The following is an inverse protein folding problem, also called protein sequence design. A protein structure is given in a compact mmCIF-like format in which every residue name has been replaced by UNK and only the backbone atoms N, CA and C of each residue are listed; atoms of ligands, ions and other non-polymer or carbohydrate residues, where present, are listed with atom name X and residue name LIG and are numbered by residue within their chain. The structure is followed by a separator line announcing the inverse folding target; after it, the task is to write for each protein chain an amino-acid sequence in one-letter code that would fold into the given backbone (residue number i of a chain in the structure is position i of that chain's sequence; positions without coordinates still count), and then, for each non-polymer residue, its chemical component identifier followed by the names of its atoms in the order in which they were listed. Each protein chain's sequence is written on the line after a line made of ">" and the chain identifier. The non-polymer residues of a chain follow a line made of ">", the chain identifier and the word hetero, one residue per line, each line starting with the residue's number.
data_IF_646870243084
#
_entry.id   IF_646870243084
#
_cell.length_a   1.000
_cell.length_b   1.000
_cell.length_c   1.000
_cell.angle_alpha   90.00
_cell.angle_beta   90.00
_cell.angle_gamma   90.00
#
_symmetry.space_group_name_H-M   'P 1'
#
loop_
_entity.id
_entity.type
_entity.pdbx_description
1 polymer ?
#
# COMPACT_ATOMS: atom_id res chain seq x y z
N UNK A 1 -6.61 -20.02 -0.38
CA UNK A 1 -6.01 -19.68 -1.70
C UNK A 1 -5.72 -18.59 -1.30
N UNK A 2 -4.42 -17.91 -2.48
CA UNK A 2 -4.48 -16.54 -2.42
C UNK A 2 -5.46 -15.65 -3.32
N UNK A 3 -5.79 -14.33 -2.77
CA UNK A 3 -6.44 -13.48 -3.54
C UNK A 3 -6.19 -12.02 -3.68
N UNK A 4 -6.18 -11.58 -4.40
CA UNK A 4 -6.20 -9.60 -4.69
C UNK A 4 -7.26 -9.05 -4.04
N UNK A 5 -6.53 -8.01 -2.94
CA UNK A 5 -7.60 -7.50 -2.39
C UNK A 5 -6.75 -5.79 -3.01
N UNK A 6 -7.96 -4.84 -2.85
CA UNK A 6 -7.61 -3.19 -2.70
C UNK A 6 -7.71 -2.91 -1.22
N UNK A 7 -6.55 -2.24 -0.54
CA UNK A 7 -6.38 -2.38 0.34
C UNK A 7 -6.25 -0.66 0.55
N UNK A 8 -7.17 -0.13 1.43
CA UNK A 8 -7.33 1.42 1.55
C UNK A 8 -6.98 1.87 3.07
N UNK A 9 -6.11 2.83 3.27
CA UNK A 9 -5.57 3.35 4.30
C UNK A 9 -5.88 4.68 4.50
N UNK A 10 -5.54 5.21 5.93
CA UNK A 10 -5.94 6.47 6.15
C UNK A 10 -4.84 6.98 7.40
N UNK A 11 -4.14 7.78 7.17
CA UNK A 11 -3.14 8.34 8.48
C UNK A 11 -3.81 9.70 9.01
N UNK A 12 -3.19 10.11 9.74
CA UNK A 12 -3.68 11.49 10.69
C UNK A 12 -3.74 12.61 10.21
N UNK A 13 -3.57 12.74 9.18
CA UNK A 13 -3.46 13.69 8.20
C UNK A 13 -4.36 13.93 6.77
N UNK A 14 -4.85 15.08 6.33
CA UNK A 14 -5.90 14.56 5.48
C UNK A 14 -5.07 14.48 4.01
N UNK A 15 -3.62 14.66 3.70
CA UNK A 15 -2.85 13.91 2.57
C UNK A 15 -2.21 12.71 2.56
N UNK A 16 -3.10 11.63 3.95
CA UNK A 16 -2.43 10.75 4.13
C UNK A 16 -3.13 9.60 4.02
N UNK A 17 -2.68 9.40 2.67
CA UNK A 17 -4.40 8.33 1.98
C UNK A 17 -3.48 7.13 1.06
N UNK A 18 -3.20 5.95 1.37
CA UNK A 18 -2.49 5.03 0.78
C UNK A 18 -3.58 3.85 0.21
N UNK A 19 -3.16 3.32 -1.08
CA UNK A 19 -4.03 2.56 -1.44
C UNK A 19 -2.97 1.52 -1.94
N UNK A 20 -3.09 0.05 -1.40
CA UNK A 20 -2.35 -0.96 -2.30
C UNK A 20 -2.98 -2.10 -2.69
N UNK A 21 -2.42 -2.55 -3.64
CA UNK A 21 -3.32 -3.84 -4.11
C UNK A 21 -2.40 -4.99 -3.65
N UNK A 22 -2.84 -5.97 -2.65
CA UNK A 22 -1.98 -6.89 -2.24
C UNK A 22 -2.74 -8.17 -2.33
N UNK A 23 -1.86 -9.18 -2.24
CA UNK A 23 -2.26 -10.65 -2.45
C UNK A 23 -2.30 -11.25 -1.38
N UNK A 24 -3.17 -11.70 -0.83
CA UNK A 24 -3.82 -12.16 0.30
C UNK A 24 -3.55 -13.84 0.51
N UNK A 25 -3.18 -14.32 1.73
CA UNK A 25 -3.29 -15.65 1.89
C UNK A 25 -4.96 -15.60 2.27
N UNK A 26 -5.48 -16.83 2.91
CA UNK A 26 -6.59 -16.92 3.49
C UNK A 26 -6.93 -17.22 4.53
N UNK A 27 -5.28 -16.29 5.60
CA UNK A 27 -5.44 -16.11 6.92
C UNK A 27 -4.91 -14.78 7.17
N UNK A 28 -5.23 -14.10 5.77
CA UNK A 28 -5.39 -12.71 6.04
C UNK A 28 -3.99 -11.44 5.86
N UNK A 29 -3.23 -12.41 5.30
CA UNK A 29 -1.83 -12.31 5.63
C UNK A 29 -1.02 -11.99 4.05
N UNK A 30 -0.46 -10.88 4.07
CA UNK A 30 -0.02 -11.01 2.60
C UNK A 30 0.79 -12.40 2.28
N UNK A 31 1.06 -12.45 1.01
CA UNK A 31 1.70 -13.52 0.07
C UNK A 31 3.07 -12.99 0.45
N UNK A 32 4.29 -13.84 1.04
CA UNK A 32 5.72 -13.05 0.99
C UNK A 32 6.19 -13.36 -0.36
N UNK A 33 7.44 -12.75 -0.34
CA UNK A 33 8.74 -12.77 -1.40
C UNK A 33 7.49 -11.98 -2.69
N UNK A 34 7.26 -11.29 -2.93
CA UNK A 34 6.92 -10.33 -4.28
C UNK A 34 6.52 -9.17 -3.84
N UNK A 35 6.48 -8.63 -5.14
CA UNK A 35 6.23 -7.10 -4.23
C UNK A 35 5.00 -6.70 -4.75
N UNK A 36 4.09 -5.62 -4.57
CA UNK A 36 3.20 -5.29 -4.63
C UNK A 36 3.26 -3.88 -5.00
N UNK A 37 1.86 -3.21 -5.40
CA UNK A 37 1.58 -1.64 -6.38
C UNK A 37 0.67 -1.14 -5.23
N UNK A 38 0.93 -0.04 -5.32
CA UNK A 38 -0.38 0.75 -4.97
C UNK A 38 0.25 2.39 -5.49
N UNK A 39 -0.37 3.52 -4.38
CA UNK A 39 -0.12 4.93 -4.83
C UNK A 39 -0.84 5.48 -3.27
N UNK A 40 0.15 6.31 -3.49
CA UNK A 40 0.05 7.17 -1.85
C UNK A 40 -0.69 8.31 -2.86
N UNK A 41 -1.38 9.28 -1.99
CA UNK A 41 -2.25 10.08 -2.07
C UNK A 41 -3.74 9.70 -3.03
N UNK A 42 -4.60 10.83 -3.34
CA UNK A 42 -5.82 10.40 -3.92
C UNK A 42 -5.88 10.66 -5.11
N UNK A 43 -5.76 9.83 -5.60
CA UNK A 43 -5.89 9.55 -7.01
C UNK A 43 -6.74 11.10 -8.11
N UNK A 44 -5.46 11.31 -9.03
CA UNK A 44 -5.62 12.36 -9.70
C UNK A 44 -5.56 13.74 -8.75
N UNK A 45 -5.14 13.62 -7.66
CA UNK A 45 -4.30 14.71 -6.54
C UNK A 45 -2.93 15.31 -7.28
N UNK A 46 -2.60 16.41 -6.98
CA UNK A 46 -1.31 16.94 -7.15
C UNK A 46 -0.58 15.87 -6.09
N UNK A 47 -1.10 15.69 -5.14
CA UNK A 47 0.12 14.32 -4.29
C UNK A 47 -0.03 13.20 -4.27
N UNK A 48 -1.04 12.65 -5.95
CA UNK A 48 -0.97 11.05 -6.05
C UNK A 48 0.70 10.47 -6.77
N UNK A 49 1.20 9.40 -5.82
CA UNK A 49 2.55 8.66 -6.59
C UNK A 49 2.61 7.91 -6.32
N UNK A 50 2.60 6.59 -7.69
CA UNK A 50 2.42 5.82 -7.71
C UNK A 50 3.58 4.90 -6.79
N UNK A 51 3.67 3.65 -6.11
CA UNK A 51 4.51 3.25 -5.41
C UNK A 51 4.86 1.64 -5.23
N UNK A 52 5.80 0.77 -5.06
CA UNK A 52 5.93 -0.35 -5.14
C UNK A 52 6.40 -0.66 -3.54
N UNK A 53 6.10 -1.72 -3.09
CA UNK A 53 6.76 -2.08 -1.91
C UNK A 53 7.14 -3.49 -1.96
N UNK A 54 8.54 -3.62 -1.84
CA UNK A 54 9.50 -4.71 -2.00
C UNK A 54 9.09 -5.81 -0.66
N UNK A 55 9.36 -7.16 -1.13
CA UNK A 55 8.99 -8.18 0.01
C UNK A 55 9.92 -8.00 1.32
N UNK A 56 10.46 -7.07 1.49
CA UNK A 56 11.35 -6.71 2.79
C UNK A 56 10.89 -5.58 3.24
N UNK A 57 9.34 -4.97 2.80
CA UNK A 57 8.76 -3.60 3.41
C UNK A 57 9.55 -2.33 2.68
N UNK A 58 10.53 -2.22 1.95
CA UNK A 58 10.98 -1.38 1.45
C UNK A 58 9.59 -0.76 0.59
N UNK A 59 9.86 0.58 0.57
CA UNK A 59 8.85 1.67 -0.33
C UNK A 59 9.32 2.04 -1.25
N UNK A 60 8.98 1.65 -2.53
CA UNK A 60 10.01 2.36 -3.76
C UNK A 60 9.16 3.55 -4.45
N UNK A 61 9.37 4.62 -3.98
CA UNK A 61 8.42 5.40 -4.69
C UNK A 61 9.13 5.79 -6.41
N UNK A 62 10.18 5.33 -6.78
CA UNK A 62 10.46 5.70 -8.10
C UNK A 62 11.47 6.93 -7.85
N UNK A 63 12.14 6.81 -8.96
CA UNK A 63 13.27 7.82 -9.11
C UNK A 63 12.72 8.38 -10.81
N UNK A 64 12.45 9.56 -10.54
CA UNK A 64 12.30 10.40 -11.60
C UNK A 64 14.05 11.05 -11.98
N UNK A 65 13.92 11.95 -12.98
CA UNK A 65 15.16 12.36 -13.62
C UNK A 65 15.36 13.38 -12.32
N UNK A 66 14.64 14.13 -12.03
CA UNK A 66 14.74 15.06 -10.80
C UNK A 66 15.52 14.62 -9.84
N UNK A 67 15.21 13.29 -8.92
CA UNK A 67 15.35 12.82 -8.04
C UNK A 67 16.65 12.46 -7.45
N UNK A 68 16.90 12.90 -6.79
CA UNK A 68 18.12 12.35 -5.73
C UNK A 68 18.50 11.05 -6.00
N UNK A 69 19.46 10.08 -6.04
CA UNK A 69 19.51 8.85 -5.99
C UNK A 69 19.13 8.44 -4.84
N UNK A 70 18.96 8.76 -3.53
CA UNK A 70 18.84 8.41 -1.92
C UNK A 70 17.77 8.82 -1.48
N UNK A 71 16.55 9.36 -2.54
CA UNK A 71 15.56 9.85 -1.48
C UNK A 71 14.37 8.90 -1.93
N UNK A 72 13.94 7.74 -2.66
CA UNK A 72 13.23 7.38 -2.92
C UNK A 72 12.53 5.98 -2.18
N UNK A 73 12.86 5.95 -1.16
CA UNK A 73 12.81 4.80 -0.31
C UNK A 73 12.09 5.20 1.03
N UNK A 74 10.91 4.41 1.37
CA UNK A 74 10.53 4.43 2.67
C UNK A 74 10.31 3.22 2.96
N UNK A 75 9.42 2.55 4.16
CA UNK A 75 9.26 1.43 4.69
C UNK A 75 8.14 1.25 5.33
N UNK A 76 7.55 0.18 5.60
CA UNK A 76 6.15 -0.48 6.00
C UNK A 76 6.22 -1.52 6.52
N UNK A 77 6.00 -1.61 7.60
CA UNK A 77 5.65 -3.07 8.28
C UNK A 77 4.35 -4.08 8.26
N UNK A 78 3.56 -3.55 6.75
CA UNK A 78 2.26 -4.01 6.88
C UNK A 78 2.30 -5.39 6.37
N UNK A 79 3.81 -6.22 5.84
CA UNK A 79 3.50 -7.46 5.46
C UNK A 79 3.85 -8.25 7.13
N UNK A 80 3.71 -7.94 8.35
CA UNK A 80 3.67 -8.57 9.30
C UNK A 80 2.69 -8.35 9.89
N UNK A 81 1.78 -8.14 9.43
CA UNK A 81 0.00 -8.28 10.27
C UNK A 81 -0.84 -9.02 9.57
N UNK A 82 -2.05 -9.35 10.41
CA UNK A 82 -3.11 -9.72 9.35
C UNK A 82 -3.61 -8.02 9.00
N UNK A 83 -4.06 -7.92 7.62
CA UNK A 83 -5.02 -7.65 7.18
C UNK A 83 -6.61 -7.19 7.48
N UNK A 84 -6.84 -6.70 8.63
CA UNK A 84 -8.44 -6.64 8.54
C UNK A 84 -8.58 -4.57 8.98
N UNK A 85 -10.09 -4.56 8.29
CA UNK A 85 -10.36 -3.07 8.80
C UNK A 85 -10.27 -2.96 10.58
N UNK A 86 -9.15 -1.66 10.18
CA UNK A 86 -9.45 -1.06 11.90
C UNK A 86 -8.18 -1.08 12.17
N UNK A 87 -7.52 -2.47 12.02
CA UNK A 87 -5.80 -1.55 12.04
C UNK A 87 -5.06 -1.20 11.41
N UNK A 88 -3.66 -0.61 12.53
CA UNK A 88 -3.31 -0.23 12.10
C UNK A 88 -1.82 -0.51 11.95
N UNK A 89 -0.71 -0.09 11.29
CA UNK A 89 0.48 -0.04 10.55
C UNK A 89 1.21 0.82 10.27
N UNK A 90 2.70 0.82 9.88
CA UNK A 90 3.26 2.07 9.84
C UNK A 90 3.82 2.14 8.77
N UNK A 91 3.90 3.71 7.83
CA UNK A 91 4.23 3.39 6.69
C UNK A 91 5.05 4.93 6.78
N UNK A 92 6.58 4.94 5.99
CA UNK A 92 7.37 5.81 6.53
C UNK A 92 7.96 6.37 5.04
N UNK A 93 8.15 7.31 4.58
CA UNK A 93 7.95 7.91 3.51
C UNK A 93 9.74 8.74 3.46
N UNK A 94 10.65 7.69 4.21
CA UNK A 94 11.94 8.16 4.33
C UNK A 94 12.42 9.31 4.65
N UNK A 95 11.04 10.19 5.30
CA UNK A 95 11.30 11.19 6.68
C UNK A 95 10.48 11.37 7.76
N UNK A 96 9.46 11.02 7.53
CA UNK A 96 8.38 10.50 8.73
C UNK A 96 7.73 9.66 8.22
N UNK A 97 7.04 9.54 9.62
CA UNK A 97 6.37 7.94 9.96
C UNK A 97 4.87 8.02 9.88
N UNK A 98 4.16 7.77 9.54
CA UNK A 98 3.00 7.61 9.67
C UNK A 98 2.17 6.37 10.02
N UNK A 99 1.19 6.50 10.96
CA UNK A 99 0.61 5.45 11.72
C UNK A 99 -0.54 5.13 10.91
N UNK A 100 -1.31 4.32 10.26
CA UNK A 100 -2.19 4.30 8.99
C UNK A 100 -2.82 3.57 9.75
N UNK A 101 -4.34 3.50 9.29
CA UNK A 101 -5.72 2.40 9.61
C UNK A 101 -6.10 1.84 8.23
N UNK A 102 -6.08 0.75 8.91
CA UNK A 102 -6.84 0.30 7.15
C UNK A 102 -8.31 0.71 7.43
N UNK A 103 -9.21 1.25 6.38
CA UNK A 103 -10.24 1.90 6.59
C UNK A 103 -11.52 0.83 5.90
N UNK A 104 -10.54 0.42 4.47
CA UNK A 104 -11.75 -0.49 3.62
C UNK A 104 -10.61 -1.67 2.85
N UNK A 105 -11.32 -2.82 3.15
CA UNK A 105 -10.64 -4.02 1.87
C UNK A 105 -11.45 -4.56 0.67
N UNK A 106 -11.43 -4.64 -0.44
CA UNK A 106 -12.08 -4.76 -1.48
C UNK A 106 -11.58 -5.94 -1.93
N UNK A 107 -12.41 -7.37 -2.26
CA UNK A 107 -12.26 -8.13 -2.96
C UNK A 107 -12.02 -8.16 -4.26
N UNK A 108 -10.57 -8.08 -5.02
CA UNK A 108 -10.40 -7.52 -6.34
C UNK A 108 -10.90 -9.09 -7.30
N UNK A 109 -10.59 -10.34 -6.92
CA UNK A 109 -10.79 -11.41 -7.17
C UNK A 109 -12.20 -11.92 -7.56
N UNK A 110 -13.00 -11.31 -6.92
CA UNK A 110 -14.35 -11.39 -6.35
C UNK A 110 -15.31 -10.58 -7.19
N UNK A 111 -14.81 -9.77 -7.71
CA UNK A 111 -15.43 -8.54 -8.66
C UNK A 111 -16.58 -9.77 -9.58
N UNK A 112 -17.65 -8.86 -9.81
CA UNK A 112 -18.60 -9.39 -10.69
C UNK A 112 -18.04 -9.32 -12.43
N UNK A 113 -18.47 -10.49 -12.77
CA UNK A 113 -17.82 -9.77 -14.14
C UNK A 113 -18.07 -9.13 -15.18
N UNK A 114 -17.28 -8.63 -16.09
CA UNK A 114 -18.18 -7.37 -16.54
C UNK A 114 -18.95 -7.35 -17.23
N UNK A 115 -19.66 -6.81 -17.74
CA UNK A 115 -20.21 -7.04 -18.65
C UNK A 115 -19.47 -6.45 -19.54
N UNK A 116 -19.62 -6.13 -20.24
CA UNK A 116 -19.13 -5.87 -21.22
C UNK A 116 -19.45 -6.05 -21.41
#
# INVERSE_FOLDING_TARGET
>A
MANWNRVHALGPFAYTDLTLDLLMQDNRRIVPRIPFAGWWGKYRSTDFLPIVIQPDGKVDFGSGEETDQNDRFGNTDIQSIEIREGLEFVFSNGEEDFRMKISSITDLTDDPPRRV
#
